data_IF_530425838503
#
_entry.id   IF_530425838503
#
_cell.length_a   1.000
_cell.length_b   1.000
_cell.length_c   1.000
_cell.angle_alpha   90.00
_cell.angle_beta   90.00
_cell.angle_gamma   90.00
#
_symmetry.space_group_name_H-M   'P 1'
#
loop_
_entity.id
_entity.type
_entity.pdbx_description
1 polymer ?
#
# COMPACT_ATOMS: atom_id res chain seq x y z
N UNK A 1 12.16 -16.24 0.49
CA UNK A 1 12.91 -15.33 -0.40
C UNK A 1 13.21 -15.81 -1.84
N UNK A 2 12.41 -15.54 -2.03
CA UNK A 2 12.56 -16.39 -3.80
C UNK A 2 13.57 -14.82 -4.52
N UNK A 3 14.60 -15.54 -4.92
CA UNK A 3 15.36 -14.70 -5.66
C UNK A 3 15.92 -15.31 -7.28
N UNK A 4 15.54 -14.32 -8.23
CA UNK A 4 15.08 -14.64 -9.43
C UNK A 4 17.15 -14.10 -9.79
N UNK A 5 17.23 -15.36 -10.22
CA UNK A 5 18.99 -15.24 -10.80
C UNK A 5 18.71 -15.11 -12.85
N UNK A 6 18.72 -13.27 -12.70
CA UNK A 6 19.44 -12.69 -13.70
C UNK A 6 18.44 -13.12 -14.84
N UNK A 7 17.99 -13.35 -16.00
CA UNK A 7 17.20 -13.57 -16.99
C UNK A 7 15.99 -14.37 -16.86
N UNK A 8 15.01 -13.50 -15.84
CA UNK A 8 13.19 -13.45 -16.23
C UNK A 8 12.84 -12.66 -17.39
N UNK A 9 12.38 -13.90 -18.67
CA UNK A 9 11.69 -12.99 -19.28
C UNK A 9 10.53 -12.98 -19.10
N UNK A 10 9.70 -11.76 -18.85
CA UNK A 10 8.32 -11.75 -18.47
C UNK A 10 7.50 -11.48 -19.50
N UNK A 11 6.74 -12.38 -20.10
CA UNK A 11 6.02 -12.36 -21.31
C UNK A 11 4.30 -11.52 -20.88
N UNK A 12 4.95 -10.06 -21.18
CA UNK A 12 3.98 -9.10 -21.01
C UNK A 12 2.78 -9.62 -22.59
N UNK A 13 1.63 -9.36 -22.38
CA UNK A 13 0.60 -9.28 -23.23
C UNK A 13 0.68 -7.78 -23.67
N UNK A 14 0.36 -7.79 -25.31
CA UNK A 14 0.78 -6.74 -25.80
C UNK A 14 -0.30 -5.37 -25.46
N UNK A 15 -0.99 -5.63 -25.15
CA UNK A 15 -1.66 -4.44 -24.53
C UNK A 15 -1.16 -3.54 -23.54
N UNK A 16 -0.20 -4.11 -23.11
CA UNK A 16 0.36 -3.54 -22.14
C UNK A 16 1.44 -2.70 -22.34
N UNK A 17 1.64 -2.67 -23.79
CA UNK A 17 3.09 -2.02 -24.77
C UNK A 17 2.35 -1.15 -25.70
N UNK A 18 1.22 -1.03 -25.00
CA UNK A 18 0.51 0.23 -26.34
C UNK A 18 0.58 1.52 -25.41
N UNK A 19 1.00 2.63 -26.24
CA UNK A 19 0.78 3.78 -25.70
C UNK A 19 -0.68 4.37 -25.57
N UNK A 20 -1.31 4.24 -25.82
CA UNK A 20 -2.49 4.13 -25.53
C UNK A 20 -3.48 3.83 -24.57
N UNK A 21 -2.82 2.73 -24.27
CA UNK A 21 -3.38 2.16 -22.64
C UNK A 21 -3.63 2.56 -21.35
N UNK A 22 -4.32 2.08 -20.90
CA UNK A 22 -4.80 3.14 -19.49
C UNK A 22 -3.47 2.39 -18.40
N UNK A 23 -3.27 0.56 -18.69
CA UNK A 23 -2.22 0.02 -17.91
C UNK A 23 -1.17 0.00 -18.61
N UNK A 24 0.32 0.02 -18.53
CA UNK A 24 1.34 0.55 -19.35
C UNK A 24 2.60 -0.13 -18.34
N UNK A 25 3.27 -0.91 -19.18
CA UNK A 25 4.51 -1.78 -18.64
C UNK A 25 5.57 -0.72 -18.88
N UNK A 26 6.65 0.24 -18.43
CA UNK A 26 7.28 0.81 -18.89
C UNK A 26 9.00 0.35 -17.67
N UNK A 27 9.62 0.48 -18.84
CA UNK A 27 11.30 0.06 -18.21
C UNK A 27 11.90 1.03 -17.73
N UNK A 28 12.32 1.42 -16.45
CA UNK A 28 12.45 2.62 -16.27
C UNK A 28 13.67 2.95 -16.65
N UNK A 29 14.47 2.93 -17.49
CA UNK A 29 15.38 3.60 -18.48
C UNK A 29 14.41 4.47 -19.71
N UNK A 30 13.72 3.71 -19.81
CA UNK A 30 12.49 4.55 -21.14
C UNK A 30 11.59 5.54 -20.71
N UNK A 31 11.50 5.04 -18.91
CA UNK A 31 10.16 6.00 -18.31
C UNK A 31 10.20 7.13 -18.49
N UNK A 32 10.95 8.32 -18.11
CA UNK A 32 10.70 9.95 -19.43
C UNK A 32 10.47 9.65 -20.76
N UNK A 33 10.84 9.46 -21.77
CA UNK A 33 10.60 9.30 -23.04
C UNK A 33 8.62 8.46 -23.30
N UNK A 34 8.55 7.98 -22.60
CA UNK A 34 7.13 7.23 -22.44
C UNK A 34 6.21 8.63 -22.17
N UNK A 35 6.55 8.91 -20.43
CA UNK A 35 5.86 10.25 -20.15
C UNK A 35 5.60 10.90 -20.99
N UNK A 36 6.77 11.51 -21.56
CA UNK A 36 6.25 12.43 -22.83
C UNK A 36 5.63 12.28 -23.92
N UNK A 37 5.89 10.85 -24.63
CA UNK A 37 5.27 10.18 -25.55
C UNK A 37 3.98 10.31 -25.54
N UNK A 38 3.45 9.53 -23.57
CA UNK A 38 1.62 10.04 -23.71
C UNK A 38 1.34 11.01 -23.72
N UNK A 39 2.29 12.16 -23.08
CA UNK A 39 1.65 13.38 -23.14
C UNK A 39 1.35 13.74 -24.38
N UNK A 40 2.36 13.75 -25.83
CA UNK A 40 1.81 14.07 -26.44
C UNK A 40 0.62 13.31 -27.23
N UNK A 41 0.56 12.14 -26.92
CA UNK A 41 -0.70 11.33 -27.47
C UNK A 41 -2.02 11.87 -26.59
N UNK A 42 -1.99 12.36 -26.13
CA UNK A 42 -3.24 12.78 -25.19
C UNK A 42 -3.27 14.17 -25.65
N UNK A 43 -2.14 15.02 -25.83
CA UNK A 43 -2.48 16.52 -26.29
C UNK A 43 -3.41 16.27 -28.20
N UNK A 44 -2.92 15.13 -28.47
CA UNK A 44 -3.31 14.98 -29.92
C UNK A 44 -5.06 14.17 -29.70
N UNK A 45 -5.34 13.65 -28.77
CA UNK A 45 -6.51 12.74 -28.37
C UNK A 45 -7.84 13.67 -28.08
N UNK A 46 -7.14 14.54 -27.20
CA UNK A 46 -7.77 15.82 -25.97
C UNK A 46 -7.15 16.93 -27.07
N UNK A 47 -8.00 17.52 -27.72
CA UNK A 47 -8.35 18.76 -28.33
C UNK A 47 -8.09 19.86 -27.54
N UNK A 48 -8.26 20.10 -26.28
CA UNK A 48 -8.79 20.86 -24.84
C UNK A 48 -7.59 20.01 -23.64
N UNK A 49 -7.13 20.45 -22.84
CA UNK A 49 -6.87 20.03 -21.56
C UNK A 49 -7.44 19.32 -20.86
N UNK A 50 -7.83 18.56 -20.05
CA UNK A 50 -8.64 17.93 -19.20
C UNK A 50 -8.75 18.60 -18.25
N UNK A 51 -8.17 19.50 -17.48
CA UNK A 51 -8.12 20.20 -16.64
C UNK A 51 -7.97 21.39 -17.49
N UNK A 52 -8.87 22.89 -17.20
CA UNK A 52 -8.44 23.89 -17.50
C UNK A 52 -7.96 24.94 -16.38
N UNK A 53 -7.20 26.27 -16.55
CA UNK A 53 -6.90 27.01 -15.56
C UNK A 53 -7.60 26.92 -14.08
N UNK A 54 -9.17 27.30 -14.58
CA UNK A 54 -9.50 27.55 -13.20
C UNK A 54 -9.86 26.13 -12.57
N UNK A 55 -9.83 24.96 -13.13
CA UNK A 55 -10.09 23.60 -12.39
C UNK A 55 -8.86 23.16 -11.61
N UNK A 56 -7.66 23.58 -12.47
CA UNK A 56 -5.89 23.89 -11.57
C UNK A 56 -6.15 24.89 -10.87
N UNK A 57 -6.57 25.97 -10.76
CA UNK A 57 -6.86 26.76 -9.91
C UNK A 57 -7.78 26.79 -8.55
N UNK A 58 -8.83 26.10 -8.41
CA UNK A 58 -9.82 25.51 -7.36
C UNK A 58 -8.80 24.36 -6.73
N UNK A 59 -8.36 23.55 -7.46
CA UNK A 59 -7.67 22.19 -7.08
C UNK A 59 -6.70 22.64 -6.09
N UNK A 60 -5.35 23.65 -6.37
CA UNK A 60 -4.80 24.50 -5.90
C UNK A 60 -4.89 24.73 -4.65
N UNK A 61 -6.32 25.70 -4.41
CA UNK A 61 -6.66 26.31 -3.61
C UNK A 61 -7.42 25.68 -2.32
N UNK A 62 -7.88 24.27 -3.13
CA UNK A 62 -8.81 23.49 -2.16
C UNK A 62 -7.46 22.98 -0.90
N UNK A 63 -6.18 22.50 -1.75
CA UNK A 63 -5.15 21.76 -1.20
C UNK A 63 -4.58 22.99 -0.59
N UNK A 64 -4.33 23.77 -0.54
CA UNK A 64 -3.87 24.81 0.09
C UNK A 64 -4.35 25.30 1.87
N UNK A 65 -5.86 26.00 1.37
CA UNK A 65 -6.92 25.68 2.37
C UNK A 65 -7.08 24.82 3.54
N UNK A 66 -6.70 23.44 3.05
CA UNK A 66 -6.81 22.49 3.56
C UNK A 66 -5.80 22.26 4.55
N UNK A 67 -4.17 23.29 3.94
CA UNK A 67 -2.89 22.37 4.45
C UNK A 67 -2.53 23.23 5.80
N UNK A 68 -2.38 22.49 7.08
CA UNK A 68 -2.23 23.18 8.02
C UNK A 68 -1.08 23.38 7.85
N UNK A 69 -1.00 24.65 8.05
CA UNK A 69 0.60 25.95 8.25
C UNK A 69 1.22 25.45 9.24
N UNK A 70 -0.02 25.89 10.28
CA UNK A 70 0.61 26.11 11.71
C UNK A 70 1.47 24.68 12.68
N UNK A 71 2.96 24.98 12.80
CA UNK A 71 3.81 24.05 13.36
C UNK A 71 3.10 22.91 14.27
N UNK A 72 1.93 23.90 14.96
CA UNK A 72 1.72 23.35 16.51
C UNK A 72 0.89 22.48 16.52
N UNK A 73 -0.20 22.99 15.57
CA UNK A 73 -1.37 21.90 15.05
C UNK A 73 -0.79 21.42 14.17
N UNK A 74 -0.37 20.80 13.38
CA UNK A 74 0.40 19.89 12.12
C UNK A 74 1.19 18.98 13.10
N UNK A 75 1.84 19.03 14.59
CA UNK A 75 2.45 17.99 15.52
C UNK A 75 1.25 17.70 16.41
N UNK A 76 0.11 18.37 16.63
CA UNK A 76 -1.06 17.89 17.37
C UNK A 76 -1.88 16.57 16.22
N UNK A 77 -2.14 17.11 15.25
CA UNK A 77 -2.49 16.24 13.96
C UNK A 77 -1.64 15.10 13.94
N UNK A 78 -0.18 15.06 13.55
CA UNK A 78 0.37 13.93 13.85
C UNK A 78 0.19 12.94 14.82
N UNK A 79 0.31 13.67 15.97
CA UNK A 79 0.12 12.75 17.31
C UNK A 79 -1.31 12.39 17.40
N UNK A 80 -2.28 12.98 17.17
CA UNK A 80 -3.83 12.73 16.96
C UNK A 80 -3.89 10.99 15.93
N UNK A 81 -3.38 11.41 14.58
CA UNK A 81 -3.07 10.20 13.90
C UNK A 81 -2.88 8.72 14.49
N UNK A 82 -1.41 9.15 14.73
CA UNK A 82 -0.56 7.90 15.60
C UNK A 82 -1.24 7.64 16.99
N UNK A 83 -1.72 8.26 17.54
CA UNK A 83 -2.54 7.72 18.59
C UNK A 83 -4.17 6.90 18.41
N UNK A 84 -4.53 7.51 17.24
CA UNK A 84 -5.97 6.43 16.64
C UNK A 84 -5.29 5.10 15.67
N UNK A 85 -3.99 5.34 15.25
CA UNK A 85 -3.49 4.08 15.27
C UNK A 85 -3.23 3.09 16.01
N UNK A 86 -2.62 3.30 17.20
CA UNK A 86 -2.73 2.74 18.75
C UNK A 86 -3.67 2.35 19.12
N UNK A 87 -4.90 3.40 18.74
CA UNK A 87 -5.73 2.46 19.67
C UNK A 87 -6.46 1.44 19.09
N UNK A 88 -6.64 1.46 17.83
CA UNK A 88 -7.04 -0.01 17.15
C UNK A 88 -5.83 -1.22 17.55
N UNK A 89 -4.82 -0.99 18.08
CA UNK A 89 -3.70 -2.15 18.49
C UNK A 89 -3.92 -2.11 19.71
N UNK A 90 -4.74 -1.96 20.29
CA UNK A 90 -5.03 -2.56 21.98
C UNK A 90 -5.94 -3.70 21.68
N UNK A 91 -5.98 -4.12 21.26
CA UNK A 91 -6.22 -5.85 21.20
C UNK A 91 -5.40 -6.93 22.64
N UNK A 92 -5.50 -6.94 23.59
CA UNK A 92 -4.99 -7.29 24.66
C UNK A 92 -4.17 -8.69 24.19
N UNK A 93 -2.49 -8.54 24.00
CA UNK A 93 -1.57 -9.24 23.20
C UNK A 93 -1.71 -10.46 23.28
N UNK A 94 -2.12 -11.34 22.60
CA UNK A 94 -2.50 -12.67 22.91
C UNK A 94 -1.29 -13.20 22.81
N UNK A 95 -1.57 -14.05 24.05
CA UNK A 95 -0.07 -14.63 24.57
C UNK A 95 -0.12 -16.45 24.38
N UNK A 96 1.30 -16.82 23.97
CA UNK A 96 1.31 -18.48 23.39
C UNK A 96 0.90 -18.85 25.13
N UNK A 97 -0.48 -20.04 25.04
CA UNK A 97 -0.33 -21.01 26.38
C UNK A 97 0.98 -21.67 26.64
N UNK A 98 2.18 -21.87 26.27
CA UNK A 98 2.95 -22.88 26.42
C UNK A 98 3.82 -22.06 27.30
N UNK A 99 4.72 -21.09 26.45
CA UNK A 99 5.77 -20.03 26.47
C UNK A 99 5.59 -18.71 27.15
N UNK A 100 4.02 -18.33 27.28
CA UNK A 100 3.49 -17.25 27.54
C UNK A 100 4.33 -15.66 26.17
N UNK A 101 4.82 -15.81 25.69
CA UNK A 101 5.47 -15.31 24.79
C UNK A 101 4.22 -14.55 24.02
N UNK A 102 4.27 -13.34 23.29
CA UNK A 102 2.89 -12.51 22.68
C UNK A 102 3.06 -13.01 21.04
N UNK A 103 1.69 -13.18 20.95
CA UNK A 103 1.74 -13.46 19.59
C UNK A 103 0.96 -12.58 18.36
N UNK A 104 1.18 -12.75 17.31
CA UNK A 104 0.19 -11.60 16.34
C UNK A 104 -1.32 -12.49 15.67
N UNK A 105 -2.01 -10.94 15.99
CA UNK A 105 -3.56 -11.40 15.19
C UNK A 105 -3.69 -12.56 14.54
N UNK A 106 -2.73 -12.64 13.82
CA UNK A 106 -2.53 -13.50 12.84
C UNK A 106 -2.46 -14.57 13.23
N UNK A 107 -1.47 -14.89 14.22
CA UNK A 107 -1.29 -15.89 14.62
C UNK A 107 -2.66 -16.55 15.81
N UNK A 108 -3.10 -15.54 16.48
CA UNK A 108 -4.37 -15.99 17.25
C UNK A 108 -5.10 -16.60 16.03
N UNK A 109 -5.83 -16.32 14.97
CA UNK A 109 -6.64 -16.09 14.22
C UNK A 109 -6.96 -17.41 13.66
N UNK A 110 -5.40 -18.02 13.59
CA UNK A 110 -5.01 -19.52 12.73
C UNK A 110 -5.40 -20.40 13.95
N UNK A 111 -4.57 -19.92 15.59
CA UNK A 111 -5.24 -20.72 15.90
C UNK A 111 -6.58 -21.28 16.52
N UNK A 112 -7.61 -19.87 16.52
CA UNK A 112 -8.50 -19.94 16.92
C UNK A 112 -9.47 -20.81 15.95
N UNK A 113 -8.91 -20.93 14.49
CA UNK A 113 -9.64 -21.12 13.29
C UNK A 113 -9.42 -22.64 13.01
N UNK A 114 -8.59 -23.31 13.89
CA UNK A 114 -7.92 -24.27 13.52
C UNK A 114 -8.65 -25.21 14.73
N UNK A 115 -8.86 -26.17 14.45
CA UNK A 115 -9.83 -27.32 15.05
C UNK A 115 -8.62 -27.81 16.25
N UNK A 116 -7.64 -28.66 15.17
CA UNK A 116 -6.42 -28.98 16.40
C UNK A 116 -5.39 -28.30 17.73
N UNK A 117 -6.08 -26.76 17.65
CA UNK A 117 -5.94 -26.45 18.77
C UNK A 117 -6.61 -26.32 20.20
N UNK A 118 -8.00 -26.72 19.48
CA UNK A 118 -9.03 -26.62 20.74
C UNK A 118 -9.33 -25.44 21.47
N UNK A 119 -9.12 -24.36 20.65
CA UNK A 119 -9.51 -22.90 21.19
C UNK A 119 -8.41 -22.56 21.84
N UNK A 120 -7.21 -23.22 22.12
CA UNK A 120 -5.89 -22.59 22.53
C UNK A 120 -4.80 -21.46 21.72
N UNK A 121 -4.35 -21.18 21.94
CA UNK A 121 -3.03 -20.20 21.19
C UNK A 121 -1.83 -20.42 21.65
N UNK A 122 -1.23 -20.64 20.37
CA UNK A 122 0.21 -21.01 20.18
C UNK A 122 0.93 -20.33 19.53
N UNK A 123 2.54 -19.83 19.84
CA UNK A 123 3.77 -19.28 18.87
C UNK A 123 3.93 -20.42 17.35
N UNK A 124 4.58 -19.59 17.02
CA UNK A 124 4.86 -20.68 15.91
C UNK A 124 6.02 -21.97 15.85
N UNK A 125 6.79 -21.43 16.99
CA UNK A 125 7.35 -22.71 17.21
C UNK A 125 6.69 -23.98 17.82
N UNK A 126 5.22 -23.03 18.72
CA UNK A 126 4.98 -24.42 19.44
C UNK A 126 4.03 -24.66 18.25
N UNK A 127 3.37 -24.26 17.40
CA UNK A 127 2.84 -24.68 16.44
C UNK A 127 3.22 -25.92 15.95
N UNK A 128 3.93 -25.75 15.66
CA UNK A 128 5.25 -26.71 14.63
C UNK A 128 5.17 -28.46 16.11
N UNK A 129 5.46 -27.84 16.96
CA UNK A 129 5.68 -29.06 17.67
C UNK A 129 4.34 -29.84 18.33
N UNK A 130 3.25 -29.38 18.17
CA UNK A 130 1.87 -30.16 18.30
C UNK A 130 1.62 -30.37 16.75
N UNK A 131 2.61 -30.43 15.59
CA UNK A 131 2.22 -31.46 14.46
C UNK A 131 2.57 -32.64 14.71
#
# INVERSE_FOLDING_TARGET
MVSFTKRCTFKVDIEYRKIVSNEIIVYDIELSEFIHRKVSVLKIQHKEPLLNENDISTIYNAFSNANITDSTIRAEHIHAIKSNTTAERTNPRSTCSICKKPVSDKVKSYCLSNKKFNGKIYCYEHQKAVF
#
